data_IF_212446380688
#
_entry.id   IF_212446380688
#
_cell.length_a   1.000
_cell.length_b   1.000
_cell.length_c   1.000
_cell.angle_alpha   90.00
_cell.angle_beta   90.00
_cell.angle_gamma   90.00
#
_symmetry.space_group_name_H-M   'P 1'
#
loop_
_entity.id
_entity.type
_entity.pdbx_description
1 polymer ?
#
# COMPACT_ATOMS: atom_id res chain seq x y z
N UNK A 1 12.76 30.15 6.71
CA UNK A 1 12.75 29.84 5.66
C UNK A 1 13.16 28.53 5.60
N UNK A 2 13.02 27.58 4.70
CA UNK A 2 13.60 25.80 4.50
C UNK A 2 14.93 26.52 4.19
N UNK A 3 15.45 25.58 4.49
CA UNK A 3 17.00 25.12 3.91
C UNK A 3 17.22 24.73 2.29
N UNK A 4 16.13 24.62 1.98
CA UNK A 4 16.05 24.43 0.06
C UNK A 4 15.62 25.61 -0.06
N UNK A 5 14.84 26.13 0.16
CA UNK A 5 14.08 27.75 -0.23
C UNK A 5 15.86 28.78 -0.53
N UNK A 6 16.34 28.93 0.41
CA UNK A 6 17.49 29.63 0.94
C UNK A 6 18.68 29.46 -0.48
N UNK A 7 18.64 27.82 -0.65
CA UNK A 7 19.81 27.52 -1.58
C UNK A 7 19.44 28.23 -2.75
N UNK A 8 17.85 27.89 -3.43
CA UNK A 8 17.43 28.52 -4.73
C UNK A 8 17.28 29.57 -4.35
N UNK A 9 17.46 30.46 -3.47
CA UNK A 9 17.54 32.12 -3.73
C UNK A 9 19.18 32.73 -3.61
N UNK A 10 20.22 31.74 -3.08
CA UNK A 10 21.40 32.32 -2.98
C UNK A 10 21.93 32.06 -4.35
N UNK A 11 21.23 30.61 -5.51
CA UNK A 11 21.84 30.51 -6.79
C UNK A 11 21.06 31.47 -7.60
N UNK A 12 19.76 31.67 -7.34
CA UNK A 12 19.04 32.96 -8.06
C UNK A 12 19.96 34.35 -8.32
N UNK A 13 20.48 34.85 -7.00
CA UNK A 13 21.64 35.73 -6.88
C UNK A 13 22.97 35.56 -7.87
N UNK A 14 23.18 34.15 -7.91
CA UNK A 14 24.52 34.52 -8.53
C UNK A 14 24.38 34.56 -10.04
N UNK A 15 22.85 33.79 -10.68
CA UNK A 15 22.97 34.28 -11.83
C UNK A 15 22.40 35.14 -12.37
N UNK A 16 21.33 35.78 -11.66
CA UNK A 16 21.31 37.87 -11.65
C UNK A 16 22.34 38.39 -11.50
N UNK A 17 23.39 38.34 -10.72
CA UNK A 17 24.64 39.10 -10.95
C UNK A 17 25.55 38.94 -12.15
N UNK A 18 25.51 37.73 -12.03
CA UNK A 18 25.77 37.34 -13.71
C UNK A 18 25.51 37.98 -14.82
N UNK A 19 24.18 37.99 -15.14
CA UNK A 19 23.72 38.93 -16.16
C UNK A 19 23.84 40.33 -16.11
N UNK A 20 24.06 40.83 -14.88
CA UNK A 20 23.79 42.32 -14.56
C UNK A 20 25.75 42.53 -14.72
N UNK A 21 26.64 41.52 -15.19
CA UNK A 21 27.42 41.67 -15.94
C UNK A 21 29.38 41.78 -14.79
N UNK A 22 28.22 41.14 -13.28
CA UNK A 22 29.58 41.47 -12.51
C UNK A 22 30.48 39.76 -12.91
N UNK A 23 31.83 39.99 -12.46
CA UNK A 23 33.04 38.58 -12.71
C UNK A 23 31.96 37.94 -11.48
N UNK A 24 32.75 36.56 -11.96
CA UNK A 24 32.46 35.37 -10.92
C UNK A 24 33.53 35.51 -9.35
N UNK A 25 34.72 36.37 -9.59
CA UNK A 25 35.65 36.97 -8.35
C UNK A 25 34.57 37.81 -7.08
N UNK A 26 34.15 38.73 -8.08
CA UNK A 26 33.50 40.35 -7.51
C UNK A 26 31.52 38.90 -6.82
N UNK A 27 30.91 38.25 -7.47
CA UNK A 27 29.94 37.59 -6.56
C UNK A 27 30.44 36.56 -5.91
N UNK A 28 31.84 35.59 -6.30
CA UNK A 28 32.17 35.22 -4.96
C UNK A 28 32.38 35.86 -3.67
N UNK A 29 32.75 37.18 -3.77
CA UNK A 29 33.22 38.01 -2.69
C UNK A 29 31.91 38.51 -2.10
N UNK A 30 31.19 38.97 -2.73
CA UNK A 30 29.69 39.93 -2.19
C UNK A 30 28.95 38.83 -1.75
N UNK A 31 28.69 37.48 -2.01
CA UNK A 31 27.40 36.35 -1.65
C UNK A 31 28.35 35.73 -0.96
N UNK A 32 29.41 35.82 -0.37
CA UNK A 32 30.47 35.19 0.50
C UNK A 32 30.76 33.64 0.30
N UNK A 33 31.01 33.18 -1.00
CA UNK A 33 30.75 31.87 -1.45
C UNK A 33 31.94 31.97 -1.89
N UNK A 34 32.47 30.64 -2.43
CA UNK A 34 33.56 30.13 -3.22
C UNK A 34 33.92 30.12 -4.41
N UNK A 35 34.70 30.90 -5.28
CA UNK A 35 34.57 31.05 -7.14
C UNK A 35 34.52 29.71 -7.37
N UNK A 36 34.89 28.59 -6.88
CA UNK A 36 34.80 27.01 -7.20
C UNK A 36 32.83 26.75 -7.37
N UNK A 37 32.30 27.35 -6.16
CA UNK A 37 31.21 26.87 -6.40
C UNK A 37 30.02 28.19 -7.27
N UNK A 38 30.79 29.36 -7.22
CA UNK A 38 29.89 30.33 -8.10
C UNK A 38 29.91 29.29 -9.88
N UNK A 39 31.38 29.27 -10.18
CA UNK A 39 31.54 28.62 -11.05
C UNK A 39 30.67 27.33 -11.33
N UNK A 40 31.00 26.46 -11.09
CA UNK A 40 30.12 25.28 -10.37
C UNK A 40 28.94 25.51 -11.43
N UNK A 41 27.66 27.01 -10.73
CA UNK A 41 26.60 27.06 -10.84
C UNK A 41 26.51 27.29 -11.89
N UNK A 42 27.02 28.73 -12.34
CA UNK A 42 27.10 28.91 -13.71
C UNK A 42 27.00 27.99 -14.40
N UNK A 43 28.13 26.82 -14.92
CA UNK A 43 28.36 25.86 -15.85
C UNK A 43 27.12 24.81 -15.95
N UNK A 44 26.16 24.42 -14.54
CA UNK A 44 25.25 24.12 -14.40
C UNK A 44 23.80 24.88 -14.33
N UNK A 45 23.82 25.93 -14.66
CA UNK A 45 23.21 26.61 -15.60
C UNK A 45 22.76 26.78 -16.66
N UNK A 46 23.70 27.22 -17.71
CA UNK A 46 24.59 27.31 -18.98
C UNK A 46 23.77 25.73 -18.99
N UNK A 47 24.25 24.80 -18.39
CA UNK A 47 23.93 23.17 -19.35
C UNK A 47 22.33 22.40 -19.01
N UNK A 48 21.73 23.38 -18.05
CA UNK A 48 19.85 22.62 -17.52
C UNK A 48 18.99 23.98 -17.02
N UNK A 49 19.37 24.93 -17.17
CA UNK A 49 18.78 26.16 -16.45
C UNK A 49 17.64 26.14 -15.17
N UNK A 50 18.24 25.01 -14.66
CA UNK A 50 17.85 24.61 -13.53
C UNK A 50 18.47 25.30 -11.82
N UNK A 51 17.29 25.98 -11.16
CA UNK A 51 17.85 26.22 -10.31
C UNK A 51 17.87 25.15 -8.83
N UNK A 52 17.06 23.56 -9.00
CA UNK A 52 16.89 23.27 -8.06
C UNK A 52 17.60 22.46 -7.66
N UNK A 53 17.65 21.26 -6.87
CA UNK A 53 19.21 20.38 -6.28
C UNK A 53 18.30 19.08 -7.41
N UNK A 54 19.35 18.21 -7.82
CA UNK A 54 19.27 17.36 -8.50
C UNK A 54 18.57 16.33 -7.58
N UNK A 55 18.10 15.65 -8.18
CA UNK A 55 17.36 14.31 -7.83
C UNK A 55 17.94 13.55 -6.95
N UNK A 56 18.50 13.08 -5.86
CA UNK A 56 19.53 12.37 -5.34
C UNK A 56 19.23 10.75 -5.61
N UNK A 57 19.71 9.67 -6.25
CA UNK A 57 19.42 8.14 -6.22
C UNK A 57 19.28 7.72 -5.19
N UNK A 58 19.64 8.42 -3.79
CA UNK A 58 19.59 7.55 -2.64
C UNK A 58 20.53 5.99 -2.41
N UNK A 59 20.00 5.20 -1.33
CA UNK A 59 20.53 4.22 -1.78
C UNK A 59 20.38 2.93 -2.36
N UNK A 60 20.90 2.39 -3.09
CA UNK A 60 20.25 1.19 -4.01
C UNK A 60 19.31 0.36 -3.12
N UNK A 61 18.12 -0.72 -3.81
CA UNK A 61 17.62 -1.17 -3.34
C UNK A 61 18.48 -2.65 -3.33
N UNK A 62 18.31 -3.51 -2.21
CA UNK A 62 18.40 -4.72 -1.95
C UNK A 62 18.09 -6.08 -3.17
N UNK A 63 17.00 -5.57 -3.92
CA UNK A 63 16.29 -6.47 -4.60
C UNK A 63 16.51 -5.04 -6.15
N UNK A 64 16.17 -6.17 -7.16
CA UNK A 64 16.93 -5.96 -8.35
C UNK A 64 14.69 -5.75 -8.99
N UNK A 65 14.71 -5.26 -10.13
CA UNK A 65 13.54 -5.00 -10.76
C UNK A 65 12.94 -5.84 -11.23
N UNK A 66 13.62 -7.84 -11.51
CA UNK A 66 13.62 -8.90 -12.04
C UNK A 66 13.15 -9.75 -10.82
N UNK A 67 13.59 -9.48 -9.39
CA UNK A 67 13.57 -10.09 -7.91
C UNK A 67 12.02 -9.44 -7.95
N UNK A 68 11.59 -8.24 -7.40
CA UNK A 68 10.40 -7.65 -7.82
C UNK A 68 9.35 -8.04 -8.62
N UNK A 69 9.75 -8.53 -9.87
CA UNK A 69 8.87 -9.25 -10.93
C UNK A 69 8.44 -10.54 -10.49
N UNK A 70 9.57 -11.43 -10.12
CA UNK A 70 9.45 -12.78 -9.79
C UNK A 70 9.08 -13.06 -7.89
N UNK A 71 9.01 -12.29 -7.55
CA UNK A 71 8.39 -12.48 -6.26
C UNK A 71 6.78 -11.96 -6.47
N UNK A 72 6.09 -11.18 -7.24
CA UNK A 72 4.95 -10.97 -7.48
C UNK A 72 4.49 -12.35 -8.29
N UNK A 73 5.28 -12.53 -9.93
CA UNK A 73 4.85 -13.64 -10.08
C UNK A 73 4.62 -15.21 -9.63
N UNK A 74 5.69 -15.51 -8.28
CA UNK A 74 5.28 -16.23 -7.43
C UNK A 74 3.96 -16.27 -6.44
N UNK A 75 3.83 -15.38 -5.98
CA UNK A 75 2.43 -15.13 -5.49
C UNK A 75 1.38 -15.04 -6.10
N UNK A 76 1.44 -14.83 -7.46
CA UNK A 76 0.44 -14.65 -8.34
C UNK A 76 0.32 -16.40 -8.85
N UNK A 77 0.78 -16.99 -9.36
CA UNK A 77 0.77 -18.44 -9.14
C UNK A 77 -0.01 -19.16 -8.33
N UNK A 78 0.48 -19.09 -7.31
CA UNK A 78 -0.08 -19.78 -5.52
C UNK A 78 -0.66 -18.35 -4.50
N UNK A 79 -2.14 -18.22 -4.72
CA UNK A 79 -1.39 -16.80 -3.58
C UNK A 79 -1.42 -17.52 -2.04
N UNK A 80 -1.36 -18.65 -1.45
CA UNK A 80 -0.92 -19.20 -0.52
C UNK A 80 0.07 -19.28 -0.26
N UNK A 81 0.80 -18.85 -0.93
CA UNK A 81 2.57 -19.17 -0.71
C UNK A 81 3.11 -17.90 0.13
N UNK A 82 4.16 -18.55 1.20
CA UNK A 82 4.44 -17.60 2.14
C UNK A 82 5.54 -17.30 1.95
N UNK A 83 5.97 -16.10 2.50
CA UNK A 83 7.59 -15.37 2.41
C UNK A 83 8.73 -16.13 2.40
N UNK A 84 8.98 -17.46 3.19
CA UNK A 84 9.75 -18.51 2.80
C UNK A 84 9.84 -18.89 1.69
N UNK A 85 8.94 -19.63 0.88
CA UNK A 85 8.67 -19.74 -0.10
C UNK A 85 9.17 -19.53 -0.99
N UNK A 86 8.94 -18.11 -0.81
CA UNK A 86 8.97 -17.28 -2.25
C UNK A 86 10.48 -16.73 -2.12
N UNK A 87 10.99 -16.68 -1.23
CA UNK A 87 12.79 -16.84 -0.98
C UNK A 87 13.38 -17.52 -1.56
N UNK A 88 13.14 -19.39 -1.14
CA UNK A 88 13.56 -20.46 -1.09
C UNK A 88 13.53 -20.63 -3.29
N UNK A 89 12.30 -20.44 -3.74
CA UNK A 89 12.20 -20.41 -4.89
C UNK A 89 12.89 -19.21 -5.78
N UNK A 90 13.47 -18.12 -5.10
CA UNK A 90 13.51 -17.04 -6.01
C UNK A 90 15.80 -17.12 -5.65
N UNK A 91 16.30 -18.01 -4.88
CA UNK A 91 17.16 -17.56 -4.03
C UNK A 91 17.49 -16.58 -3.07
N UNK A 92 16.97 -15.58 -2.86
CA UNK A 92 16.98 -14.48 -2.55
C UNK A 92 17.00 -14.17 -0.49
N UNK A 93 18.46 -13.85 -0.91
CA UNK A 93 18.47 -13.54 0.67
C UNK A 93 18.24 -11.89 1.45
N UNK A 94 16.75 -12.11 1.67
CA UNK A 94 16.07 -10.92 2.11
C UNK A 94 15.46 -11.02 3.32
N UNK A 95 15.00 -10.02 3.74
CA UNK A 95 13.99 -10.13 5.21
C UNK A 95 12.27 -10.12 4.84
N UNK A 96 11.77 -10.99 5.18
CA UNK A 96 10.06 -11.61 4.94
C UNK A 96 9.55 -9.94 4.91
N UNK A 97 9.96 -8.81 5.43
CA UNK A 97 9.74 -7.28 5.28
C UNK A 97 9.82 -7.02 4.14
N UNK A 98 10.86 -7.08 3.54
CA UNK A 98 11.28 -6.83 2.34
C UNK A 98 10.52 -7.34 0.77
N UNK A 99 9.96 -8.55 1.09
CA UNK A 99 9.20 -9.43 0.31
C UNK A 99 8.22 -8.72 0.46
N UNK A 100 7.53 -8.79 1.50
CA UNK A 100 5.64 -7.80 1.91
C UNK A 100 6.26 -6.76 1.23
N UNK A 101 7.15 -5.82 1.51
CA UNK A 101 7.15 -4.63 0.81
C UNK A 101 7.02 -4.50 -0.37
N UNK A 102 7.90 -5.34 -1.24
CA UNK A 102 7.31 -5.50 -2.81
C UNK A 102 6.56 -5.92 -3.21
N UNK A 103 5.70 -6.87 -2.37
CA UNK A 103 4.30 -7.67 -3.00
C UNK A 103 3.52 -6.06 -2.97
N UNK A 104 3.77 -4.58 -1.84
CA UNK A 104 2.75 -4.04 -1.51
C UNK A 104 2.93 -2.84 -2.57
N UNK A 105 4.36 -2.42 -2.86
CA UNK A 105 4.96 -1.77 -4.05
C UNK A 105 4.08 -1.80 -5.19
N UNK A 106 3.95 -3.04 -5.42
CA UNK A 106 2.97 -3.84 -6.97
C UNK A 106 1.37 -4.41 -6.65
N UNK A 107 1.23 -3.71 -5.44
CA UNK A 107 -0.46 -3.70 -5.46
C UNK A 107 -1.10 -5.12 -5.08
N UNK A 108 0.02 -5.85 -4.80
CA UNK A 108 -0.70 -6.89 -3.90
C UNK A 108 -0.38 -6.68 -2.20
N UNK A 109 -1.89 -6.85 -1.93
CA UNK A 109 -1.98 -6.78 0.13
C UNK A 109 -2.82 -7.79 0.62
N UNK A 110 -2.04 -8.87 1.67
CA UNK A 110 -2.90 -9.36 2.16
C UNK A 110 -4.38 -8.96 2.66
N UNK A 111 -5.08 -10.16 1.91
CA UNK A 111 -6.65 -9.89 2.03
C UNK A 111 -7.11 -11.01 2.72
N UNK A 112 -8.04 -10.74 4.15
CA UNK A 112 -8.87 -12.30 4.63
C UNK A 112 -9.72 -12.54 3.87
N UNK A 113 -10.06 -13.20 2.66
CA UNK A 113 -11.12 -13.82 2.34
C UNK A 113 -12.41 -13.48 3.05
N UNK A 114 -13.21 -12.88 2.56
CA UNK A 114 -14.64 -12.78 3.60
C UNK A 114 -15.65 -14.33 3.77
N UNK A 115 -15.74 -14.12 4.94
CA UNK A 115 -16.51 -15.35 5.34
C UNK A 115 -17.65 -14.84 4.87
N UNK A 116 -18.47 -15.54 4.42
CA UNK A 116 -20.11 -15.88 4.07
C UNK A 116 -20.47 -15.87 5.56
N UNK A 117 -21.70 -15.40 5.48
CA UNK A 117 -22.63 -15.44 6.99
C UNK A 117 -23.58 -16.41 6.86
N UNK A 118 -23.10 -17.22 7.98
CA UNK A 118 -24.07 -18.61 7.95
C UNK A 118 -25.28 -17.84 8.72
N UNK A 119 -26.24 -18.48 8.18
CA UNK A 119 -28.14 -17.92 8.72
C UNK A 119 -28.71 -18.87 9.05
N UNK A 120 -29.29 -19.01 10.25
CA UNK A 120 -29.69 -20.20 10.88
C UNK A 120 -30.93 -20.26 11.58
N UNK A 121 -32.35 -20.76 11.24
CA UNK A 121 -33.78 -19.98 11.41
C UNK A 121 -34.41 -21.60 11.74
N UNK A 122 -35.17 -21.67 12.58
CA UNK A 122 -36.09 -22.68 13.10
C UNK A 122 -37.30 -22.98 12.01
N UNK A 123 -36.91 -22.65 11.37
CA UNK A 123 -38.27 -23.64 10.10
C UNK A 123 -39.81 -22.63 10.95
N UNK A 124 -40.25 -22.15 11.19
CA UNK A 124 -41.36 -21.48 11.58
C UNK A 124 -42.24 -21.13 10.38
N UNK A 125 -43.56 -21.43 10.44
CA UNK A 125 -44.68 -20.73 9.41
C UNK A 125 -44.19 -19.66 8.40
N UNK A 126 -43.62 -18.80 9.40
CA UNK A 126 -43.61 -17.25 9.06
C UNK A 126 -42.18 -17.39 8.11
N UNK A 127 -41.28 -18.18 8.56
CA UNK A 127 -39.71 -18.36 8.02
C UNK A 127 -39.76 -19.34 6.33
N UNK A 128 -41.36 -19.69 6.08
CA UNK A 128 -41.55 -20.49 5.15
C UNK A 128 -42.17 -20.20 4.19
N UNK A 129 -42.77 -18.57 4.88
CA UNK A 129 -43.32 -17.54 3.84
C UNK A 129 -42.72 -17.16 2.38
N UNK A 130 -43.60 -17.21 1.18
CA UNK A 130 -42.33 -16.86 -0.17
C UNK A 130 -41.74 -15.50 0.09
N UNK A 131 -42.10 -14.92 0.52
CA UNK A 131 -41.69 -13.58 0.85
C UNK A 131 -40.24 -13.25 1.52
N UNK A 132 -40.44 -14.63 2.30
CA UNK A 132 -39.00 -14.57 3.19
C UNK A 132 -37.37 -15.35 2.75
N UNK A 133 -38.16 -16.38 1.49
CA UNK A 133 -37.79 -17.31 0.91
C UNK A 133 -37.12 -16.17 -0.24
N UNK A 134 -38.42 -15.51 -1.00
CA UNK A 134 -37.99 -14.79 -1.83
C UNK A 134 -36.46 -13.69 -1.82
N UNK A 135 -36.69 -12.94 -0.75
CA UNK A 135 -35.48 -11.92 0.39
C UNK A 135 -34.26 -12.95 0.44
N UNK A 136 -33.99 -14.26 0.56
CA UNK A 136 -33.48 -15.43 1.10
C UNK A 136 -32.55 -15.01 -0.53
N UNK A 137 -33.15 -15.75 -1.59
CA UNK A 137 -32.92 -16.28 -2.77
C UNK A 137 -32.11 -15.06 -3.43
N UNK A 138 -32.16 -14.31 -3.33
CA UNK A 138 -31.87 -12.28 -3.84
C UNK A 138 -30.11 -11.95 -2.81
N UNK A 139 -30.26 -12.85 -2.25
CA UNK A 139 -29.18 -12.66 -0.95
C UNK A 139 -27.99 -14.00 -0.81
N UNK A 140 -28.08 -14.68 -1.53
CA UNK A 140 -27.49 -16.17 -0.90
C UNK A 140 -25.84 -15.73 -1.33
N UNK A 141 -25.35 -15.27 -2.60
CA UNK A 141 -24.50 -14.24 -2.58
C UNK A 141 -23.19 -14.03 -1.48
N UNK A 142 -24.04 -13.71 -0.50
CA UNK A 142 -23.43 -13.01 0.69
C UNK A 142 -23.98 -14.04 2.00
N UNK A 143 -25.49 -14.62 2.47
CA UNK A 143 -25.55 -15.62 3.11
C UNK A 143 -26.00 -16.60 2.44
N UNK A 144 -24.92 -17.75 3.53
CA UNK A 144 -25.30 -19.19 3.46
C UNK A 144 -26.52 -19.60 4.74
N UNK A 145 -27.57 -20.47 3.69
CA UNK A 145 -28.54 -20.84 4.51
C UNK A 145 -27.87 -22.29 4.76
N UNK A 146 -28.36 -22.81 6.38
CA UNK A 146 -27.18 -23.55 7.13
C UNK A 146 -29.05 -24.71 7.00
N UNK A 147 -28.74 -25.66 5.86
CA UNK A 147 -30.01 -26.99 5.77
C UNK A 147 -29.78 -27.71 6.76
N UNK A 148 -30.46 -27.71 7.84
CA UNK A 148 -30.65 -28.25 9.55
C UNK A 148 -32.68 -28.95 9.02
N UNK A 149 -32.15 -30.37 9.84
CA UNK A 149 -33.50 -30.97 9.78
C UNK A 149 -34.79 -29.92 10.00
N UNK A 150 -35.76 -29.57 9.51
CA UNK A 150 -37.00 -29.30 10.18
C UNK A 150 -37.39 -29.78 11.78
N UNK A 151 -37.80 -29.35 12.34
CA UNK A 151 -38.30 -30.11 13.74
C UNK A 151 -37.38 -30.76 14.55
N UNK A 152 -36.05 -30.11 15.03
CA UNK A 152 -35.38 -30.74 15.92
C UNK A 152 -35.22 -29.72 16.98
N UNK A 153 -36.08 -29.74 18.21
CA UNK A 153 -36.28 -28.55 19.04
C UNK A 153 -34.82 -28.69 20.16
N UNK A 154 -34.73 -29.99 20.13
CA UNK A 154 -33.22 -30.64 21.09
C UNK A 154 -32.53 -29.82 20.17
N UNK A 155 -32.00 -29.60 19.48
CA UNK A 155 -30.74 -29.23 18.63
C UNK A 155 -30.69 -27.78 18.24
N UNK A 156 -31.66 -26.90 18.95
CA UNK A 156 -32.23 -25.40 18.56
C UNK A 156 -31.63 -24.65 19.80
N UNK A 157 -30.58 -24.05 20.29
CA UNK A 157 -30.26 -23.59 21.40
C UNK A 157 -31.63 -22.25 22.03
N UNK A 158 -32.24 -21.69 20.96
CA UNK A 158 -33.51 -21.14 21.33
C UNK A 158 -34.38 -21.97 21.70
N UNK A 159 -34.55 -23.18 21.63
CA UNK A 159 -36.04 -23.23 22.07
C UNK A 159 -35.63 -23.78 24.04
N UNK A 160 -34.34 -24.15 24.38
CA UNK A 160 -33.78 -24.44 25.22
C UNK A 160 -34.47 -23.42 26.36
N UNK A 161 -33.75 -22.03 26.01
CA UNK A 161 -33.35 -20.62 26.00
C UNK A 161 -34.94 -20.66 26.62
N UNK A 162 -35.61 -20.69 25.67
CA UNK A 162 -36.94 -20.54 25.66
C UNK A 162 -38.15 -21.27 26.78
N UNK A 163 -37.57 -22.41 26.58
CA UNK A 163 -37.85 -23.67 27.85
C UNK A 163 -37.53 -22.96 29.58
N UNK A 164 -36.64 -22.60 29.49
CA UNK A 164 -36.07 -21.39 30.68
C UNK A 164 -36.84 -20.14 31.41
N UNK A 165 -37.30 -19.64 30.05
CA UNK A 165 -38.27 -18.66 29.92
C UNK A 165 -39.84 -18.16 30.55
N UNK A 166 -40.21 -20.01 29.94
CA UNK A 166 -41.37 -19.80 30.33
C UNK A 166 -41.86 -20.52 31.60
N UNK A 167 -40.16 -21.22 32.33
CA UNK A 167 -40.42 -22.51 33.46
C UNK A 167 -40.20 -21.26 34.42
N UNK A 168 -39.93 -19.93 34.24
CA UNK A 168 -39.24 -18.98 35.13
C UNK A 168 -40.53 -18.30 36.00
#
# INVERSE_FOLDING_TARGET
MESRQRRAVERGRIIGMREAGHSISEIARDLGLTRQTVQRWLTRWEESGNLEDRQRSGRPKMTSAEDTAGIRAAVERNPFTNSDSVREQLGLDVSDRTIRRRLHESGIHHHVPAKKMIFMQDNCPVHKARVVQCWFEERMEQIEFLPWPALSPDLNPIENVWAQIVNA
#
